data_IF_343190119946
#
_entry.id   IF_343190119946
#
_cell.length_a   1.000
_cell.length_b   1.000
_cell.length_c   1.000
_cell.angle_alpha   90.00
_cell.angle_beta   90.00
_cell.angle_gamma   90.00
#
_symmetry.space_group_name_H-M   'P 1'
#
loop_
_entity.id
_entity.type
_entity.pdbx_description
1 polymer ?
#
# COMPACT_ATOMS: atom_id res chain seq x y z
N UNK A 1 -11.58 20.89 -38.21
CA UNK A 1 -10.17 21.67 -37.64
C UNK A 1 -9.67 21.91 -36.57
N UNK A 2 -8.24 21.61 -36.09
CA UNK A 2 -7.72 21.49 -35.03
C UNK A 2 -7.14 22.98 -34.57
N UNK A 3 -7.26 23.66 -33.41
CA UNK A 3 -6.48 25.00 -33.49
C UNK A 3 -6.00 24.66 -31.90
N UNK A 4 -4.59 24.97 -31.42
CA UNK A 4 -3.85 24.68 -30.76
C UNK A 4 -3.11 26.14 -29.78
N UNK A 5 -3.72 26.67 -28.82
CA UNK A 5 -3.14 27.77 -28.20
C UNK A 5 -2.36 28.16 -27.37
N UNK A 6 -1.42 28.47 -27.16
CA UNK A 6 -0.24 29.20 -26.21
C UNK A 6 -1.23 29.76 -24.81
N UNK A 7 -1.78 29.56 -23.92
CA UNK A 7 -2.31 30.30 -22.86
C UNK A 7 -1.36 31.23 -21.95
N UNK A 8 -1.68 32.44 -21.94
CA UNK A 8 -1.05 33.24 -21.21
C UNK A 8 -0.45 32.64 -19.45
N UNK A 9 0.71 33.04 -19.38
CA UNK A 9 0.91 32.67 -17.96
C UNK A 9 -0.52 33.11 -16.78
N UNK A 10 -0.18 32.25 -15.88
CA UNK A 10 -1.35 32.60 -14.68
C UNK A 10 -2.94 32.79 -15.35
N UNK A 11 -3.15 32.21 -16.58
CA UNK A 11 -4.49 31.99 -17.05
C UNK A 11 -5.74 31.40 -16.24
N UNK A 12 -6.62 31.12 -15.55
CA UNK A 12 -7.51 30.91 -14.56
C UNK A 12 -8.65 30.60 -15.48
N UNK A 13 -8.86 31.74 -16.19
CA UNK A 13 -10.80 30.76 -17.08
C UNK A 13 -10.28 30.93 -18.39
N UNK A 14 -10.89 30.15 -19.30
CA UNK A 14 -10.86 29.62 -20.32
C UNK A 14 -12.08 30.06 -21.04
N UNK A 15 -12.12 30.85 -21.70
CA UNK A 15 -14.01 30.61 -22.42
C UNK A 15 -13.64 30.75 -24.08
N UNK A 16 -14.25 30.08 -24.77
CA UNK A 16 -14.73 29.72 -26.00
C UNK A 16 -15.60 31.23 -26.41
N UNK A 17 -15.16 31.77 -27.22
CA UNK A 17 -16.63 32.79 -27.52
C UNK A 17 -16.48 32.57 -29.13
N UNK A 18 -17.96 33.21 -29.36
CA UNK A 18 -18.56 32.93 -30.77
C UNK A 18 -19.52 34.18 -30.74
N UNK A 19 -18.72 35.43 -31.53
CA UNK A 19 -19.21 36.90 -31.26
C UNK A 19 -18.50 36.90 -33.01
N UNK A 20 -19.75 38.09 -33.32
CA UNK A 20 -19.61 38.66 -34.54
C UNK A 20 -19.43 38.02 -35.58
N UNK A 21 -19.70 36.77 -35.77
CA UNK A 21 -20.16 36.08 -36.82
C UNK A 21 -21.19 36.24 -37.93
N UNK A 22 -21.01 36.22 -39.19
CA UNK A 22 -21.99 36.04 -39.89
C UNK A 22 -22.06 35.06 -41.15
N UNK A 23 -23.38 34.41 -41.14
CA UNK A 23 -23.36 32.94 -42.02
C UNK A 23 -22.89 31.75 -41.29
N UNK A 24 -22.73 31.84 -39.69
CA UNK A 24 -22.37 30.55 -38.94
C UNK A 24 -23.32 30.55 -37.61
N UNK A 25 -24.71 29.81 -37.63
CA UNK A 25 -25.32 29.93 -36.59
C UNK A 25 -24.80 28.89 -35.41
N UNK A 26 -23.82 28.46 -35.67
CA UNK A 26 -23.58 27.72 -33.75
C UNK A 26 -21.92 27.42 -34.93
N UNK A 27 -21.20 27.24 -33.05
CA UNK A 27 -20.19 26.28 -33.44
C UNK A 27 -19.68 25.16 -32.14
N UNK A 28 -19.45 24.20 -32.84
CA UNK A 28 -19.46 22.71 -32.93
C UNK A 28 -17.95 22.47 -32.11
N UNK A 29 -18.05 22.14 -30.75
CA UNK A 29 -16.72 21.73 -30.01
C UNK A 29 -16.68 21.12 -29.65
N UNK A 30 -15.44 19.98 -29.75
CA UNK A 30 -15.06 18.48 -29.60
C UNK A 30 -13.41 18.45 -28.97
N UNK A 31 -13.44 17.20 -28.23
CA UNK A 31 -12.28 17.22 -27.89
C UNK A 31 -11.61 18.17 -27.09
N UNK A 32 -11.77 19.19 -26.46
CA UNK A 32 -11.48 19.96 -25.81
C UNK A 32 -10.58 19.61 -24.75
N UNK A 33 -8.96 19.67 -25.18
CA UNK A 33 -7.68 19.68 -23.72
C UNK A 33 -7.31 20.32 -23.44
N UNK A 34 -7.11 21.24 -22.08
CA UNK A 34 -6.62 22.06 -21.33
C UNK A 34 -5.31 21.08 -20.79
N UNK A 35 -3.87 21.22 -21.31
CA UNK A 35 -2.91 20.47 -20.50
C UNK A 35 -2.04 21.94 -20.19
N UNK A 36 -1.58 21.43 -19.10
CA UNK A 36 -0.10 22.60 -18.28
C UNK A 36 1.22 21.58 -18.95
N UNK A 37 2.25 22.43 -19.58
CA UNK A 37 2.95 22.11 -20.23
C UNK A 37 4.14 21.12 -19.04
N UNK A 38 3.67 21.58 -17.99
CA UNK A 38 4.37 20.97 -16.46
C UNK A 38 3.48 19.67 -15.93
N UNK A 39 3.79 18.24 -15.78
CA UNK A 39 2.84 17.81 -14.79
C UNK A 39 3.06 18.84 -13.70
N UNK A 40 1.80 18.49 -13.10
CA UNK A 40 1.09 19.62 -12.22
C UNK A 40 1.83 19.24 -10.95
N UNK A 41 2.83 19.91 -10.30
CA UNK A 41 3.52 19.64 -9.12
C UNK A 41 2.44 20.18 -7.82
N UNK A 42 1.96 19.12 -7.69
CA UNK A 42 0.86 18.85 -6.39
C UNK A 42 1.66 18.15 -5.59
N UNK A 43 0.75 17.91 -3.92
CA UNK A 43 1.71 17.11 -3.13
C UNK A 43 0.27 16.84 -2.11
N UNK A 44 0.42 15.85 -1.26
CA UNK A 44 -0.98 15.55 -0.54
C UNK A 44 -0.76 15.92 0.83
N UNK A 45 -1.78 16.29 1.44
CA UNK A 45 -1.40 16.23 3.15
C UNK A 45 -2.84 14.93 3.53
N UNK A 46 -2.21 14.91 4.35
CA UNK A 46 -3.33 13.29 5.43
C UNK A 46 -3.45 14.02 6.34
N UNK A 47 -4.27 13.76 6.80
CA UNK A 47 -5.20 13.65 8.03
C UNK A 47 -5.41 12.61 8.88
N UNK A 48 -5.58 12.07 10.30
CA UNK A 48 -5.90 11.38 10.56
C UNK A 48 -6.84 11.64 11.94
N UNK A 49 -8.16 11.63 11.98
CA UNK A 49 -8.96 12.25 13.15
C UNK A 49 -9.33 13.53 12.98
N UNK A 50 -9.05 14.24 11.91
CA UNK A 50 -9.33 15.54 11.73
C UNK A 50 -7.99 16.17 12.28
N UNK A 51 -6.90 15.45 12.50
CA UNK A 51 -5.40 16.18 12.72
C UNK A 51 -4.75 15.38 11.40
N UNK A 52 -4.18 16.93 11.42
CA UNK A 52 -2.65 16.76 9.72
C UNK A 52 -1.56 15.77 10.48
N UNK A 53 -1.06 14.48 10.10
CA UNK A 53 -0.05 13.70 10.10
C UNK A 53 1.10 13.46 9.35
N UNK A 54 0.88 14.04 8.29
CA UNK A 54 1.56 14.72 6.96
C UNK A 54 1.23 15.20 6.01
N UNK A 55 2.73 16.31 5.48
CA UNK A 55 2.28 16.82 4.53
C UNK A 55 3.30 17.15 3.43
N UNK A 56 3.52 17.40 2.38
CA UNK A 56 4.13 17.14 1.03
C UNK A 56 4.28 15.90 0.76
N UNK A 57 3.40 14.73 0.88
CA UNK A 57 3.54 13.27 0.10
C UNK A 57 3.54 13.78 -1.50
N UNK A 58 4.25 13.13 -2.56
CA UNK A 58 4.62 13.30 -3.72
C UNK A 58 3.95 11.69 -4.22
N UNK A 59 3.98 10.68 -3.78
CA UNK A 59 3.42 9.35 -4.05
C UNK A 59 2.15 9.07 -3.63
N UNK A 60 1.15 8.63 -4.24
CA UNK A 60 -0.17 7.87 -3.99
C UNK A 60 -0.81 6.87 -3.29
N UNK A 61 0.67 7.17 -2.54
CA UNK A 61 0.07 6.04 -1.00
C UNK A 61 0.83 6.63 -0.19
N UNK A 62 0.28 6.42 1.46
CA UNK A 62 0.81 6.64 2.82
C UNK A 62 0.78 5.93 3.36
N UNK A 63 1.50 5.07 4.59
CA UNK A 63 1.63 4.33 5.36
C UNK A 63 1.71 5.07 6.48
N UNK A 64 1.16 4.88 7.35
CA UNK A 64 0.84 5.20 9.01
C UNK A 64 1.16 4.05 9.60
N UNK A 65 2.04 3.55 9.93
CA UNK A 65 2.38 2.39 11.09
C UNK A 65 1.93 2.65 12.49
N UNK A 66 2.13 0.87 12.79
CA UNK A 66 1.52 0.55 14.45
C UNK A 66 0.75 1.10 15.00
N UNK A 67 -0.66 1.44 14.22
CA UNK A 67 -1.72 1.91 14.81
C UNK A 67 -2.88 0.92 15.48
N UNK A 68 -2.67 1.52 16.45
CA UNK A 68 -3.81 0.43 17.68
C UNK A 68 -5.07 -0.04 17.02
N UNK A 69 -5.91 -0.99 17.41
CA UNK A 69 -7.12 -1.57 17.03
C UNK A 69 -7.97 -0.51 16.94
N UNK A 70 -9.22 0.22 16.51
CA UNK A 70 -9.68 1.21 16.87
C UNK A 70 -10.37 1.52 15.84
N UNK A 71 -11.18 2.65 15.50
CA UNK A 71 -11.89 3.29 14.40
C UNK A 71 -10.92 4.92 13.96
N UNK A 72 -10.53 4.34 12.56
CA UNK A 72 -9.66 6.33 12.23
C UNK A 72 -10.45 6.70 11.22
N UNK A 73 -10.48 7.72 10.98
CA UNK A 73 -11.05 8.84 9.84
C UNK A 73 -9.79 9.21 9.16
N UNK A 74 -9.31 8.83 7.72
CA UNK A 74 -8.22 9.41 7.33
C UNK A 74 -8.99 10.62 6.14
N UNK A 75 -8.51 12.01 6.47
CA UNK A 75 -8.35 12.71 5.01
C UNK A 75 -7.59 12.95 4.66
N UNK A 76 -7.21 12.95 3.17
CA UNK A 76 -6.74 13.55 2.41
C UNK A 76 -7.31 15.07 0.95
N UNK A 77 -6.31 15.27 1.25
CA UNK A 77 -6.47 16.96 0.36
C UNK A 77 -4.82 16.92 -0.48
N UNK A 78 -5.53 17.90 -1.74
CA UNK A 78 -4.66 17.84 -2.98
C UNK A 78 -4.16 19.17 -2.79
N UNK A 79 -2.99 20.07 -2.44
CA UNK A 79 -1.84 20.92 -2.32
C UNK A 79 -1.31 21.22 -3.87
N UNK A 80 -2.28 22.03 -4.74
CA UNK A 80 -1.60 22.12 -6.07
C UNK A 80 -0.77 23.92 -5.62
N UNK A 81 -0.34 24.51 -6.32
CA UNK A 81 0.41 25.25 -6.71
C UNK A 81 -0.41 26.65 -6.06
N UNK A 82 -1.41 26.61 -6.01
CA UNK A 82 -2.31 27.68 -6.60
C UNK A 82 -4.00 27.75 -6.48
N UNK A 83 -3.83 26.47 -5.35
CA UNK A 83 -4.93 26.24 -4.77
C UNK A 83 -5.14 24.93 -3.76
N UNK A 84 -6.06 24.50 -3.18
CA UNK A 84 -6.13 23.32 -2.34
C UNK A 84 -7.31 22.81 -3.05
N UNK A 85 -7.55 21.47 -2.81
CA UNK A 85 -8.75 20.64 -3.20
C UNK A 85 -9.33 20.77 -1.82
N UNK A 86 -11.03 20.21 -1.75
CA UNK A 86 -11.41 19.73 -0.27
C UNK A 86 -10.96 18.45 0.51
N UNK A 87 -10.98 18.37 1.60
CA UNK A 87 -10.41 17.25 2.01
C UNK A 87 -11.48 16.07 1.71
N UNK A 88 -11.17 15.12 1.52
CA UNK A 88 -11.82 13.94 1.06
C UNK A 88 -11.91 12.91 2.28
N UNK A 89 -12.67 12.00 2.79
CA UNK A 89 -12.26 11.26 4.01
C UNK A 89 -12.82 10.09 3.81
N UNK A 90 -12.10 8.98 4.47
CA UNK A 90 -12.56 7.68 4.53
C UNK A 90 -12.39 6.73 5.57
N UNK A 91 -13.23 6.24 6.41
CA UNK A 91 -12.90 5.49 7.68
C UNK A 91 -12.62 4.38 7.59
N UNK A 92 -11.75 4.12 8.82
CA UNK A 92 -10.88 3.03 8.58
C UNK A 92 -11.27 2.38 10.05
N UNK A 93 -11.73 0.90 9.74
CA UNK A 93 -11.69 0.17 11.17
C UNK A 93 -10.82 -0.89 11.20
N UNK A 94 -9.55 -0.46 12.10
CA UNK A 94 -8.47 -1.29 12.46
C UNK A 94 -8.69 -2.09 13.21
N UNK A 95 -9.27 -3.59 13.08
CA UNK A 95 -9.30 -4.57 13.72
C UNK A 95 -8.05 -5.06 14.65
N UNK A 96 -7.70 -4.89 15.57
CA UNK A 96 -6.68 -6.44 16.30
C UNK A 96 -7.26 -7.33 15.55
N UNK A 97 -7.02 -8.13 14.86
CA UNK A 97 -7.42 -9.16 14.65
C UNK A 97 -6.58 -9.66 15.91
N UNK A 98 -7.01 -10.41 16.87
CA UNK A 98 -6.08 -11.58 17.69
C UNK A 98 -5.38 -12.39 16.93
N UNK A 99 -4.16 -12.90 16.44
CA UNK A 99 -3.77 -13.77 16.11
C UNK A 99 -4.76 -15.04 16.35
N UNK A 100 -5.21 -15.89 15.46
CA UNK A 100 -5.92 -16.51 15.57
C UNK A 100 -4.79 -17.66 16.23
N UNK A 101 -4.40 -17.50 17.71
CA UNK A 101 -3.98 -18.71 18.40
C UNK A 101 -4.87 -19.82 18.78
N UNK A 102 -5.71 -20.28 17.35
CA UNK A 102 -5.58 -21.89 17.74
C UNK A 102 -4.02 -22.44 17.82
N UNK A 103 -4.05 -22.82 19.59
CA UNK A 103 -3.12 -23.47 19.85
C UNK A 103 -2.41 -24.20 19.10
N UNK A 104 -1.46 -24.08 18.30
CA UNK A 104 -0.64 -24.84 17.99
C UNK A 104 0.19 -25.94 18.38
N UNK A 105 0.14 -27.17 17.86
CA UNK A 105 0.60 -28.34 18.57
C UNK A 105 2.11 -28.62 18.53
N UNK A 106 2.82 -27.27 18.35
CA UNK A 106 3.83 -27.12 18.04
C UNK A 106 4.68 -25.84 18.87
N UNK A 107 5.63 -25.51 18.76
CA UNK A 107 6.43 -24.20 18.69
C UNK A 107 7.40 -23.64 17.45
N UNK A 108 7.33 -22.85 17.11
CA UNK A 108 8.34 -22.13 16.47
C UNK A 108 8.99 -20.49 16.62
N UNK A 109 9.73 -20.92 16.95
CA UNK A 109 11.20 -19.64 17.14
C UNK A 109 12.31 -19.46 16.59
N UNK A 110 12.28 -18.18 16.31
CA UNK A 110 13.51 -17.58 15.40
C UNK A 110 14.49 -16.84 16.53
N UNK A 111 15.11 -16.65 17.28
CA UNK A 111 16.21 -16.37 17.77
C UNK A 111 17.94 -16.01 17.20
N UNK A 112 17.95 -14.62 16.22
CA UNK A 112 19.14 -14.34 15.53
C UNK A 112 18.98 -15.07 14.38
N UNK A 113 19.81 -15.93 14.09
CA UNK A 113 19.89 -16.81 12.78
C UNK A 113 19.32 -18.02 13.27
N UNK A 114 19.14 -18.27 14.27
CA UNK A 114 18.64 -19.34 14.26
C UNK A 114 16.88 -20.13 14.57
N UNK A 115 16.62 -20.85 13.84
CA UNK A 115 14.90 -21.34 13.50
C UNK A 115 14.79 -23.03 14.19
N UNK A 116 14.32 -22.65 15.22
CA UNK A 116 13.39 -23.91 16.44
C UNK A 116 12.42 -24.11 16.45
N UNK A 117 12.14 -25.67 15.59
CA UNK A 117 10.85 -25.91 15.69
C UNK A 117 10.77 -27.20 16.79
N UNK A 118 9.50 -27.09 17.88
CA UNK A 118 9.54 -28.15 18.77
C UNK A 118 8.31 -28.71 18.54
N UNK A 119 7.77 -30.23 18.57
CA UNK A 119 6.76 -30.66 18.40
C UNK A 119 6.21 -31.93 18.53
N UNK A 120 5.09 -32.63 18.83
CA UNK A 120 5.45 -34.44 19.08
C UNK A 120 4.85 -34.85 17.56
N UNK A 121 6.17 -34.95 16.83
CA UNK A 121 6.08 -35.48 15.74
C UNK A 121 7.20 -35.09 14.51
N UNK A 122 7.06 -34.55 13.56
CA UNK A 122 8.25 -34.69 12.45
C UNK A 122 8.22 -32.75 12.13
N UNK A 123 9.42 -32.29 12.24
CA UNK A 123 9.54 -30.89 11.40
C UNK A 123 10.46 -31.01 10.28
N UNK A 124 9.97 -30.25 9.10
CA UNK A 124 10.55 -29.92 7.57
C UNK A 124 11.19 -28.60 7.95
N UNK A 125 12.32 -28.02 7.59
CA UNK A 125 12.85 -26.77 7.02
C UNK A 125 12.63 -26.43 5.32
N UNK A 126 12.50 -25.33 4.66
CA UNK A 126 12.73 -25.75 3.35
C UNK A 126 13.12 -24.41 2.99
N UNK A 127 13.79 -23.82 1.92
CA UNK A 127 14.60 -22.79 1.31
C UNK A 127 13.12 -22.61 0.65
N UNK A 128 13.30 -21.36 -0.09
CA UNK A 128 12.10 -21.14 -1.36
C UNK A 128 12.23 -21.39 -2.55
N UNK A 129 13.09 -22.19 -2.42
CA UNK A 129 13.92 -22.92 -3.77
C UNK A 129 12.96 -24.16 -3.48
N UNK A 130 12.72 -24.40 -2.06
CA UNK A 130 11.99 -25.86 -2.29
C UNK A 130 12.94 -26.88 -1.24
N UNK A 131 14.35 -26.53 -1.87
CA UNK A 131 15.45 -27.29 -1.18
C UNK A 131 14.70 -27.44 0.36
N UNK A 132 15.07 -28.92 1.17
CA UNK A 132 15.05 -29.51 2.28
C UNK A 132 16.33 -29.12 3.33
N UNK A 133 16.48 -28.46 4.06
CA UNK A 133 17.66 -27.79 4.86
C UNK A 133 17.50 -28.73 6.18
N UNK A 134 16.66 -28.92 6.86
CA UNK A 134 16.59 -29.22 8.10
C UNK A 134 15.24 -30.15 8.24
N UNK A 135 15.62 -31.71 8.62
CA UNK A 135 14.36 -32.50 9.21
C UNK A 135 14.86 -33.43 10.15
N UNK A 136 13.59 -33.79 11.36
CA UNK A 136 13.93 -34.22 12.73
C UNK A 136 12.40 -34.59 12.86
N UNK A 137 12.58 -35.53 14.43
CA UNK A 137 11.68 -35.89 15.23
C UNK A 137 11.66 -34.65 16.58
N UNK A 138 10.40 -34.44 17.08
CA UNK A 138 10.42 -33.47 18.19
C UNK A 138 11.01 -32.31 18.26
N UNK A 139 12.34 -32.20 18.32
CA UNK A 139 12.92 -30.66 17.62
C UNK A 139 13.77 -30.92 16.74
N UNK A 140 13.68 -29.56 15.81
CA UNK A 140 14.34 -29.13 14.46
C UNK A 140 15.38 -28.06 14.49
N UNK A 141 16.26 -27.65 14.86
CA UNK A 141 17.33 -26.37 14.53
C UNK A 141 17.83 -26.40 13.84
N UNK A 142 17.98 -25.09 12.59
CA UNK A 142 18.69 -24.73 11.73
C UNK A 142 19.02 -23.34 11.70
N UNK A 143 20.47 -23.14 11.33
CA UNK A 143 21.07 -21.98 11.48
C UNK A 143 20.74 -21.68 9.72
N UNK A 144 20.08 -20.39 9.74
CA UNK A 144 19.46 -19.99 8.48
C UNK A 144 21.07 -18.58 8.13
N UNK A 145 20.55 -18.53 6.67
CA UNK A 145 21.21 -17.12 6.19
C UNK A 145 19.67 -16.19 6.40
N UNK A 146 20.09 -14.85 6.26
CA UNK A 146 18.94 -13.77 6.31
C UNK A 146 17.81 -14.27 4.54
N UNK A 147 16.78 -14.32 5.01
CA UNK A 147 16.08 -14.97 4.01
C UNK A 147 14.75 -15.30 4.28
N UNK A 148 14.08 -16.31 3.46
CA UNK A 148 12.56 -16.59 3.42
C UNK A 148 12.56 -18.30 4.02
N UNK A 149 11.62 -18.66 4.64
CA UNK A 149 11.94 -20.14 4.81
C UNK A 149 10.52 -20.61 5.00
N UNK A 150 10.07 -22.03 4.46
CA UNK A 150 9.21 -22.83 5.00
C UNK A 150 9.28 -23.54 5.94
N UNK A 151 8.20 -23.47 7.08
CA UNK A 151 7.97 -25.12 7.77
C UNK A 151 7.23 -25.60 7.51
N UNK A 152 7.30 -26.95 7.38
CA UNK A 152 6.20 -27.94 7.33
C UNK A 152 6.29 -28.73 8.77
N UNK A 153 5.48 -28.79 9.33
CA UNK A 153 5.05 -29.75 10.69
C UNK A 153 4.33 -30.64 10.94
N UNK A 154 4.28 -31.77 11.28
CA UNK A 154 3.33 -32.81 11.15
C UNK A 154 3.08 -33.22 12.21
N UNK A 155 2.03 -33.27 12.86
CA UNK A 155 1.51 -34.14 14.63
C UNK A 155 -0.03 -34.65 14.37
N UNK A 156 0.27 -35.98 14.84
CA UNK A 156 -1.02 -36.62 14.70
C UNK A 156 -1.66 -36.69 13.38
N UNK A 157 -0.81 -37.13 12.37
CA UNK A 157 -1.26 -37.27 10.71
C UNK A 157 -1.54 -36.09 9.83
N UNK A 158 -1.48 -34.83 10.71
CA UNK A 158 -2.16 -33.56 10.21
C UNK A 158 -0.55 -32.84 10.07
N UNK A 159 -0.38 -32.07 8.57
CA UNK A 159 0.27 -31.29 8.01
C UNK A 159 0.25 -29.74 8.95
N UNK A 160 0.98 -29.05 9.07
CA UNK A 160 0.76 -27.71 9.57
C UNK A 160 1.85 -26.68 8.24
N UNK A 161 1.67 -26.12 7.95
CA UNK A 161 3.07 -24.84 7.17
C UNK A 161 2.68 -23.45 7.62
N UNK A 162 4.16 -23.42 7.73
CA UNK A 162 4.48 -21.68 8.27
C UNK A 162 5.72 -20.93 7.11
N UNK A 163 5.24 -20.05 7.09
CA UNK A 163 6.50 -19.02 6.45
C UNK A 163 7.30 -18.53 7.57
N UNK A 164 8.40 -17.88 7.32
CA UNK A 164 9.25 -17.33 8.31
C UNK A 164 10.42 -16.64 7.30
N UNK A 165 10.41 -15.25 8.16
CA UNK A 165 11.69 -14.38 7.80
C UNK A 165 12.88 -14.34 8.60
N UNK A 166 13.97 -14.77 8.15
CA UNK A 166 15.51 -14.38 8.87
C UNK A 166 15.76 -13.39 8.51
N UNK A 167 16.23 -12.18 9.70
CA UNK A 167 16.77 -10.87 9.57
C UNK A 167 18.27 -11.35 9.25
#
# INVERSE_FOLDING_TARGET
YQKTVQLPAGTKYVAFRHFDCTDFFWINLDDVVITSGNAPSYTYTIYRNNTQIASGVTETTYRDPDLAAGFYTYGVKVVYPNGESAIETATLNITSLADVTAQKPYTLTVVGKTITVTCQGEAMIYDMNGRRLAAGRNTVVYTAQGGHYAVMVVVDGKSYVEKLAVK
#
